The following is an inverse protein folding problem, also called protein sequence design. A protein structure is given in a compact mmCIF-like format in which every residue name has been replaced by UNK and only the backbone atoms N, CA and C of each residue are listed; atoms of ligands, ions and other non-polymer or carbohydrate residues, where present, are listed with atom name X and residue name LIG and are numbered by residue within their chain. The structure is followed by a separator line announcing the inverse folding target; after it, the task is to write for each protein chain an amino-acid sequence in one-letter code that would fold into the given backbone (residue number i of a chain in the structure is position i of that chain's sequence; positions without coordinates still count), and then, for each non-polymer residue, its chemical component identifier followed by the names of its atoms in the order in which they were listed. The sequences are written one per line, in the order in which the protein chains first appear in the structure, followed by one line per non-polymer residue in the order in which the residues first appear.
data_IF_482821357663
#
_entry.id   IF_482821357663
#
_cell.length_a   1.000
_cell.length_b   1.000
_cell.length_c   1.000
_cell.angle_alpha   90.00
_cell.angle_beta   90.00
_cell.angle_gamma   90.00
#
_symmetry.space_group_name_H-M   'P 1'
#
loop_
_entity.id
_entity.type
_entity.pdbx_description
1 polymer ?
#
# COMPACT_ATOMS: atom_id res chain seq x y z
N UNK A 1 -16.51 -36.51 15.93
CA UNK A 1 -16.91 -35.02 16.37
C UNK A 1 -17.21 -33.90 15.39
N UNK A 2 -18.72 -33.68 15.54
CA UNK A 2 -19.19 -32.94 14.15
C UNK A 2 -18.36 -31.58 13.71
N UNK A 3 -17.82 -31.06 12.79
CA UNK A 3 -16.96 -30.06 12.46
C UNK A 3 -18.08 -29.12 12.13
N UNK A 4 -18.44 -28.27 13.30
CA UNK A 4 -19.57 -26.97 13.29
C UNK A 4 -19.28 -25.85 12.37
N UNK A 5 -20.15 -25.73 11.13
CA UNK A 5 -20.22 -25.13 9.71
C UNK A 5 -20.18 -23.58 10.85
N UNK A 6 -19.04 -23.04 9.73
CA UNK A 6 -19.22 -21.50 10.12
C UNK A 6 -20.36 -21.27 9.34
N UNK A 7 -21.74 -20.42 9.75
CA UNK A 7 -22.16 -20.19 8.36
C UNK A 7 -21.27 -18.75 7.86
N UNK A 8 -21.35 -18.73 6.58
CA UNK A 8 -21.22 -17.75 5.49
C UNK A 8 -21.73 -16.57 5.51
N UNK A 9 -21.07 -15.20 5.52
CA UNK A 9 -21.20 -14.02 5.75
C UNK A 9 -22.73 -13.60 4.61
N UNK A 10 -23.81 -13.36 5.08
CA UNK A 10 -24.24 -12.68 3.95
C UNK A 10 -24.11 -12.06 2.93
N UNK A 11 -23.07 -11.27 2.85
CA UNK A 11 -22.14 -10.74 2.02
C UNK A 11 -20.80 -11.34 1.73
N UNK A 12 -20.99 -12.68 0.78
CA UNK A 12 -19.60 -13.29 0.47
C UNK A 12 -19.18 -12.63 -0.96
N UNK A 13 -17.84 -11.72 -0.72
CA UNK A 13 -17.18 -12.33 -1.75
C UNK A 13 -16.82 -13.30 -2.68
N UNK A 14 -16.47 -13.24 -3.74
CA UNK A 14 -15.87 -14.27 -4.68
C UNK A 14 -14.79 -14.39 -4.71
N UNK A 15 -13.91 -15.60 -5.09
CA UNK A 15 -12.88 -15.89 -5.21
C UNK A 15 -11.67 -15.17 -3.95
N UNK A 16 -10.42 -15.34 -4.12
CA UNK A 16 -9.66 -15.01 -3.03
C UNK A 16 -9.35 -13.06 -2.86
N UNK A 17 -8.99 -13.33 -1.72
CA UNK A 17 -9.25 -11.73 -1.30
C UNK A 17 -8.37 -11.96 -0.01
N UNK A 18 -7.52 -10.45 -0.14
CA UNK A 18 -6.60 -10.47 0.85
C UNK A 18 -7.01 -10.19 2.66
N UNK A 19 -6.91 -11.35 3.68
CA UNK A 19 -7.74 -10.98 4.97
C UNK A 19 -6.85 -9.70 5.36
N UNK A 20 -7.37 -8.65 5.74
CA UNK A 20 -6.43 -7.79 6.43
C UNK A 20 -7.99 -7.62 8.04
N UNK A 21 -7.02 -8.23 9.30
CA UNK A 21 -7.51 -8.61 10.17
C UNK A 21 -8.01 -6.66 11.06
N UNK A 22 -9.14 -6.51 11.35
CA UNK A 22 -10.01 -5.22 12.04
C UNK A 22 -8.76 -4.87 13.01
N UNK A 23 -8.13 -6.01 13.76
CA UNK A 23 -7.00 -5.78 14.81
C UNK A 23 -5.92 -5.39 14.85
N UNK A 24 -5.71 -5.73 13.20
CA UNK A 24 -4.30 -5.30 12.66
C UNK A 24 -5.05 -3.75 12.12
N UNK A 25 -5.46 -3.02 11.74
CA UNK A 25 -5.99 -1.68 11.05
C UNK A 25 -6.08 -1.02 12.75
N UNK A 26 -6.73 -1.60 13.45
CA UNK A 26 -6.94 -0.45 14.66
C UNK A 26 -6.07 -0.70 15.69
N UNK A 27 -4.33 -0.97 14.90
CA UNK A 27 -3.59 -1.21 15.66
C UNK A 27 -2.71 -0.05 15.70
N UNK A 28 -2.01 0.70 16.57
CA UNK A 28 -0.73 1.71 16.62
C UNK A 28 0.19 1.57 15.81
N UNK A 29 0.43 0.65 15.55
CA UNK A 29 1.69 -0.21 14.51
C UNK A 29 0.95 0.58 12.90
N UNK A 30 -0.56 -0.14 12.53
CA UNK A 30 -0.79 0.23 11.46
C UNK A 30 -1.30 1.71 11.41
N UNK A 31 -1.79 2.70 12.10
CA UNK A 31 -2.21 3.80 12.44
C UNK A 31 -1.28 4.68 12.03
N UNK A 32 0.01 4.21 12.29
CA UNK A 32 1.64 5.06 12.41
C UNK A 32 2.00 4.92 11.20
N UNK A 33 2.14 3.86 10.40
CA UNK A 33 2.50 4.44 8.63
C UNK A 33 1.63 5.21 8.08
N UNK A 34 2.54 5.41 6.96
CA UNK A 34 2.94 6.03 6.27
C UNK A 34 1.98 5.43 4.86
N UNK A 35 0.98 6.15 4.04
CA UNK A 35 0.21 5.78 2.95
C UNK A 35 1.23 4.36 2.30
N UNK A 36 2.25 5.13 2.05
CA UNK A 36 3.43 4.01 0.67
C UNK A 36 3.80 2.96 1.53
N UNK A 37 4.26 3.04 3.09
CA UNK A 37 4.56 1.46 3.75
C UNK A 37 2.54 0.90 3.50
N UNK A 38 1.60 1.55 3.65
CA UNK A 38 0.27 0.80 3.44
C UNK A 38 0.45 0.31 2.52
N UNK A 39 0.37 0.80 1.18
CA UNK A 39 0.47 0.29 -0.29
C UNK A 39 1.54 -0.89 -0.14
N UNK A 40 2.38 -0.93 0.41
CA UNK A 40 3.70 -1.89 0.19
C UNK A 40 3.29 -3.39 1.17
N UNK A 41 2.60 -3.06 2.09
CA UNK A 41 2.28 -3.75 2.85
C UNK A 41 0.97 -4.80 2.12
N UNK A 42 -0.16 -3.98 1.36
CA UNK A 42 -0.77 -4.51 0.55
C UNK A 42 -0.66 -5.80 -0.38
N UNK A 43 0.29 -5.26 -1.16
CA UNK A 43 1.03 -6.03 -2.03
C UNK A 43 1.50 -7.34 -1.73
N UNK A 44 2.47 -7.32 0.00
CA UNK A 44 2.86 -8.47 0.32
C UNK A 44 1.63 -9.37 1.13
N UNK A 45 0.52 -8.90 0.63
CA UNK A 45 -0.12 -9.58 1.64
C UNK A 45 -1.31 -9.88 0.74
N UNK A 46 -1.17 -9.77 -0.80
CA UNK A 46 -1.64 -9.82 -1.78
C UNK A 46 -0.81 -11.49 -2.59
N UNK A 47 0.50 -11.16 -1.94
CA UNK A 47 1.45 -12.70 -2.83
C UNK A 47 0.98 -13.38 -1.67
N UNK A 48 0.37 -13.30 -0.22
CA UNK A 48 0.55 -14.44 0.72
C UNK A 48 -0.85 -15.33 0.37
N UNK A 49 -0.75 -16.70 0.01
CA UNK A 49 -1.95 -17.70 -0.70
C UNK A 49 -2.10 -18.46 0.90
N UNK A 50 -1.82 -18.17 2.03
CA UNK A 50 -2.75 -19.11 3.01
C UNK A 50 -1.56 -20.10 4.36
N UNK A 51 -0.40 -20.20 3.05
CA UNK A 51 1.15 -21.33 3.49
C UNK A 51 2.11 -20.82 3.75
N UNK A 52 2.28 -20.06 2.47
CA UNK A 52 3.51 -19.20 2.13
C UNK A 52 3.82 -18.20 3.34
N UNK A 53 3.63 -17.91 4.23
CA UNK A 53 3.91 -16.61 5.21
C UNK A 53 5.30 -17.09 5.86
N UNK A 54 5.98 -15.91 5.64
CA UNK A 54 7.58 -16.14 5.86
C UNK A 54 8.79 -16.77 4.29
N UNK A 55 7.91 -16.53 3.27
CA UNK A 55 8.50 -16.99 1.90
C UNK A 55 8.18 -15.88 1.16
N UNK A 56 7.25 -14.61 1.70
CA UNK A 56 6.41 -13.57 0.70
C UNK A 56 7.98 -12.24 0.31
N UNK A 57 8.37 -12.71 -0.92
CA UNK A 57 9.28 -11.70 -1.41
C UNK A 57 8.96 -10.41 -1.63
N UNK A 58 9.96 -9.69 -1.85
CA UNK A 58 9.89 -7.87 -2.13
C UNK A 58 10.71 -7.88 -3.37
N UNK A 59 10.58 -8.81 -4.84
CA UNK A 59 11.37 -8.36 -5.54
C UNK A 59 10.94 -6.94 -6.35
N UNK A 60 11.42 -6.51 -7.42
CA UNK A 60 11.49 -5.08 -7.66
C UNK A 60 10.87 -5.81 -9.22
N UNK A 61 11.14 -7.06 -9.88
CA UNK A 61 10.64 -7.06 -10.79
C UNK A 61 9.01 -7.03 -10.78
N UNK A 62 8.50 -8.28 -9.61
CA UNK A 62 7.14 -7.78 -9.56
C UNK A 62 6.39 -6.98 -9.13
N UNK A 63 6.96 -5.64 -8.15
CA UNK A 63 6.61 -4.63 -8.08
C UNK A 63 6.22 -3.64 -9.07
N UNK A 64 7.60 -3.54 -9.99
CA UNK A 64 7.58 -2.76 -10.99
C UNK A 64 6.32 -3.13 -12.27
N UNK A 65 5.61 -4.21 -12.35
CA UNK A 65 4.81 -4.84 -12.93
C UNK A 65 3.10 -4.42 -12.04
N UNK A 66 3.44 -4.08 -10.97
CA UNK A 66 2.45 -3.26 -10.12
C UNK A 66 2.49 -1.80 -9.85
N UNK A 67 3.30 -0.60 -10.44
CA UNK A 67 3.45 0.50 -10.74
C UNK A 67 4.25 1.35 -9.92
N UNK A 68 5.09 0.17 -9.23
CA UNK A 68 5.80 0.90 -7.89
C UNK A 68 7.41 1.10 -8.94
N UNK A 69 7.69 2.30 -9.62
CA UNK A 69 9.11 2.58 -10.06
C UNK A 69 10.18 2.68 -9.19
N UNK A 70 9.71 3.36 -8.18
CA UNK A 70 10.72 4.19 -6.86
C UNK A 70 11.35 3.07 -5.69
N UNK A 71 12.97 2.91 -6.05
CA UNK A 71 13.49 2.01 -5.35
C UNK A 71 13.52 2.60 -3.94
N UNK A 72 13.67 3.91 -3.65
CA UNK A 72 13.96 4.33 -2.64
C UNK A 72 12.66 4.86 -1.65
N UNK A 73 11.86 4.87 -2.76
CA UNK A 73 10.21 4.95 -1.60
C UNK A 73 9.79 3.29 -1.54
N UNK A 74 10.34 2.05 -2.28
CA UNK A 74 9.93 0.75 -1.57
C UNK A 74 10.75 0.68 -0.49
N UNK A 75 12.27 0.79 -0.42
CA UNK A 75 13.31 0.82 0.38
C UNK A 75 12.92 1.30 2.03
N UNK A 76 12.02 2.56 1.82
CA UNK A 76 11.65 3.21 2.58
C UNK A 76 10.27 2.81 3.83
N UNK A 77 9.41 2.49 2.40
CA UNK A 77 8.11 1.86 3.00
C UNK A 77 8.11 0.47 4.19
N UNK A 78 9.16 -0.11 2.91
CA UNK A 78 9.58 -1.63 3.62
C UNK A 78 10.62 -1.23 5.07
N UNK A 79 11.31 -0.18 4.94
CA UNK A 79 11.91 0.06 6.40
C UNK A 79 10.87 0.21 7.45
N UNK A 80 10.41 1.27 7.07
CA UNK A 80 8.75 1.59 7.98
C UNK A 80 7.55 0.64 8.38
N UNK A 81 7.41 -0.15 7.75
CA UNK A 81 7.10 -1.52 8.03
C UNK A 81 7.87 -2.54 8.97
N UNK A 82 8.79 -2.75 8.73
CA UNK A 82 9.73 -3.00 9.47
C UNK A 82 10.12 -2.89 11.38
N UNK A 83 10.06 -1.42 11.27
CA UNK A 83 10.11 -0.45 12.52
C UNK A 83 8.60 -0.14 13.46
N UNK A 84 7.63 -0.44 12.29
CA UNK A 84 6.52 -0.90 13.20
C UNK A 84 6.10 -1.97 13.74
N UNK A 85 6.71 -3.12 13.21
CA UNK A 85 6.57 -4.72 13.27
C UNK A 85 5.36 -5.29 12.93
N UNK A 86 5.29 -4.31 11.80
CA UNK A 86 4.24 -5.11 10.75
C UNK A 86 4.36 -6.46 10.14
N UNK A 87 5.94 -6.58 9.42
CA UNK A 87 6.43 -7.05 8.69
C UNK A 87 7.41 -7.49 9.59
N UNK A 88 8.52 -8.65 9.48
CA UNK A 88 9.48 -9.78 9.70
C UNK A 88 10.11 -10.10 8.58
N UNK A 89 11.70 -9.50 8.96
CA UNK A 89 12.30 -10.02 8.16
C UNK A 89 12.98 -11.69 8.14
N UNK A 90 12.21 -12.44 7.23
CA UNK A 90 12.62 -14.01 7.53
C UNK A 90 14.33 -14.62 7.34
N UNK A 91 14.59 -13.93 5.86
CA UNK A 91 15.70 -14.44 5.43
C UNK A 91 16.51 -13.27 4.85
N UNK A 92 17.33 -13.38 5.09
CA UNK A 92 18.79 -12.46 4.05
C UNK A 92 18.83 -12.50 2.87
N UNK A 93 18.07 -12.03 1.69
CA UNK A 93 18.92 -11.74 0.52
C UNK A 93 20.37 -11.18 -0.08
N UNK A 94 20.71 -11.57 -0.58
CA UNK A 94 21.86 -11.31 -1.31
C UNK A 94 22.50 -11.32 -2.58
N UNK A 95 23.24 -10.99 -2.92
CA UNK A 95 24.15 -11.05 -4.54
C UNK A 95 24.30 -12.37 -4.98
N UNK A 96 24.51 -13.58 -3.54
CA UNK A 96 24.32 -15.01 -3.80
C UNK A 96 23.25 -15.94 -3.48
N UNK A 97 22.57 -14.80 -2.65
CA UNK A 97 21.74 -15.72 -1.49
C UNK A 97 19.91 -15.39 -2.07
N UNK A 98 20.37 -14.35 -2.93
CA UNK A 98 18.73 -14.55 -3.39
C UNK A 98 17.83 -12.99 -2.85
N UNK A 99 16.36 -13.35 -2.99
CA UNK A 99 15.78 -12.11 -2.34
C UNK A 99 15.36 -12.51 -1.08
N UNK A 100 15.58 -10.91 -0.24
CA UNK A 100 14.66 -11.28 0.87
C UNK A 100 13.59 -11.64 1.21
N UNK A 101 13.01 -12.91 2.01
CA UNK A 101 11.81 -12.94 2.33
C UNK A 101 11.67 -12.76 3.95
N UNK A 102 9.77 -12.20 3.82
CA UNK A 102 9.74 -11.94 5.04
C UNK A 102 8.25 -12.57 5.35
N UNK A 103 7.57 -12.40 6.34
CA UNK A 103 6.42 -12.69 6.94
C UNK A 103 5.77 -11.58 7.61
N UNK A 104 3.93 -11.84 7.80
CA UNK A 104 3.26 -10.59 8.22
C UNK A 104 2.99 -11.47 9.73
N UNK A 105 3.10 -10.38 10.76
CA UNK A 105 3.49 -10.50 12.37
C UNK A 105 2.04 -11.31 13.08
N UNK A 106 0.36 -10.84 12.03
CA UNK A 106 -0.41 -11.53 12.80
C UNK A 106 -0.61 -12.80 12.17
N UNK A 107 0.11 -13.33 11.26
CA UNK A 107 0.19 -14.81 11.01
C UNK A 107 0.45 -15.74 10.93
N UNK A 108 0.99 -16.35 11.65
CA UNK A 108 1.53 -17.83 11.97
C UNK A 108 2.28 -18.16 10.87
N UNK A 109 3.60 -18.67 11.21
CA UNK A 109 4.63 -19.17 10.54
C UNK A 109 4.44 -20.34 10.30
N UNK A 110 3.99 -21.07 8.94
CA UNK A 110 3.71 -22.76 8.90
C UNK A 110 4.89 -23.48 9.04
N UNK A 111 5.99 -23.05 7.63
CA UNK A 111 7.24 -23.70 7.86
C UNK A 111 8.51 -22.92 7.86
N UNK A 112 8.98 -23.20 7.93
CA UNK A 112 10.37 -22.36 8.42
C UNK A 112 11.86 -22.89 8.25
N UNK A 113 11.62 -23.88 6.98
CA UNK A 113 12.44 -24.48 5.83
C UNK A 113 12.94 -23.38 4.88
N UNK A 114 14.32 -23.20 5.24
CA UNK A 114 15.01 -22.19 4.39
C UNK A 114 14.80 -20.75 4.65
N UNK A 115 14.51 -20.67 6.35
CA UNK A 115 14.53 -19.31 6.54
C UNK A 115 15.49 -18.95 7.71
N UNK A 116 16.06 -18.00 7.63
CA UNK A 116 17.19 -17.96 9.10
C UNK A 116 16.19 -17.66 10.38
N UNK A 117 15.24 -17.37 10.22
CA UNK A 117 14.72 -17.14 11.64
C UNK A 117 14.22 -18.96 12.41
N UNK A 118 14.77 -18.43 13.83
CA UNK A 118 14.01 -19.82 14.49
C UNK A 118 12.15 -19.96 14.74
N UNK A 119 11.75 -20.63 14.80
CA UNK A 119 10.25 -20.55 15.32
C UNK A 119 10.00 -19.94 17.10
N UNK A 120 11.12 -19.37 17.72
CA UNK A 120 11.37 -18.87 18.97
C UNK A 120 11.39 -17.40 18.69
N UNK A 121 12.15 -16.75 17.90
CA UNK A 121 12.48 -15.46 17.51
C UNK A 121 11.68 -15.09 16.80
N UNK A 122 10.71 -15.48 16.31
CA UNK A 122 9.21 -15.35 15.52
C UNK A 122 8.17 -14.88 16.61
N UNK A 123 7.92 -13.72 16.62
CA UNK A 123 6.75 -13.35 17.69
C UNK A 123 5.51 -13.09 17.05
N UNK A 124 4.35 -14.20 16.96
CA UNK A 124 3.23 -13.71 16.38
C UNK A 124 2.77 -12.70 17.00
N UNK A 125 2.16 -11.79 16.83
CA UNK A 125 1.28 -10.26 17.05
C UNK A 125 2.53 -9.26 17.50
N UNK A 126 3.72 -9.20 17.50
CA UNK A 126 4.89 -8.37 17.18
C UNK A 126 4.20 -6.85 17.01
N UNK A 127 2.96 -6.64 16.22
CA UNK A 127 2.12 -5.29 15.56
C UNK A 127 1.47 -5.07 16.92
N UNK A 128 1.39 -5.22 18.18
CA UNK A 128 0.56 -5.02 19.27
C UNK A 128 1.77 -4.72 20.47
N UNK A 129 2.79 -4.81 19.99
CA UNK A 129 4.10 -4.18 20.96
C UNK A 129 4.07 -3.12 21.11
N UNK A 130 4.29 -2.58 22.09
CA UNK A 130 4.86 -1.00 22.31
C UNK A 130 5.70 -0.65 21.38
N UNK A 131 5.38 0.79 20.20
CA UNK A 131 6.32 1.13 19.36
C UNK A 131 7.34 2.04 20.24
N UNK A 132 8.83 1.28 19.62
CA UNK A 132 9.36 2.46 20.51
C UNK A 132 8.99 4.44 19.72
N UNK A 133 9.18 5.09 20.72
CA UNK A 133 8.99 6.46 20.61
C UNK A 133 10.05 7.06 19.94
N UNK A 134 10.14 7.17 18.51
CA UNK A 134 11.22 7.96 17.44
C UNK A 134 11.64 9.30 18.81
N UNK A 135 12.58 9.27 18.81
CA UNK A 135 13.58 10.51 19.09
C UNK A 135 13.50 10.98 18.05
N UNK A 136 12.77 12.07 18.08
CA UNK A 136 13.04 12.93 16.75
C UNK A 136 14.18 13.08 16.27
N UNK A 137 13.78 12.57 15.01
CA UNK A 137 15.14 12.96 13.95
C UNK A 137 14.94 14.44 13.03
N UNK A 138 15.70 15.57 13.78
CA UNK A 138 15.37 16.75 13.22
C UNK A 138 15.49 16.78 11.95
N UNK A 139 14.33 16.95 11.28
CA UNK A 139 13.99 16.73 9.83
C UNK A 139 14.76 18.19 9.67
N UNK A 140 15.63 18.00 8.44
CA UNK A 140 16.47 18.41 7.44
C UNK A 140 15.62 19.48 6.36
N UNK A 141 15.21 20.34 7.27
CA UNK A 141 14.80 21.18 6.12
C UNK A 141 15.52 22.02 5.49
N UNK A 142 16.20 22.08 4.18
CA UNK A 142 16.94 23.58 4.21
C UNK A 142 16.68 24.55 4.93
N UNK A 143 17.42 24.93 5.66
CA UNK A 143 17.64 26.13 6.50
C UNK A 143 17.82 27.53 5.71
N UNK A 144 16.59 28.32 5.69
CA UNK A 144 16.93 29.42 5.65
C UNK A 144 17.16 30.49 6.60
N UNK A 145 18.88 30.63 6.45
CA UNK A 145 19.73 31.55 7.29
C UNK A 145 19.54 32.89 6.66
N UNK A 146 18.34 33.74 6.77
CA UNK A 146 18.56 34.73 6.29
C UNK A 146 19.77 35.49 7.32
N UNK A 147 20.93 35.40 6.53
CA UNK A 147 22.03 36.68 7.26
C UNK A 147 21.43 37.36 7.41
N UNK A 148 21.00 38.36 8.12
CA UNK A 148 20.60 39.61 8.44
C UNK A 148 21.68 40.47 9.19
N UNK A 149 22.73 41.09 8.54
CA UNK A 149 23.89 41.72 8.98
C UNK A 149 23.44 43.40 9.59
N UNK A 150 23.28 43.13 11.16
CA UNK A 150 22.94 43.99 11.45
C UNK A 150 24.56 45.52 11.78
N UNK A 151 23.99 46.23 11.10
CA UNK A 151 24.86 47.67 11.09
C UNK A 151 24.16 48.82 11.56
N UNK A 152 24.20 49.42 12.95
CA UNK A 152 23.79 50.26 13.28
C UNK A 152 24.74 52.18 12.79
N UNK A 153 24.01 53.06 12.88
CA UNK A 153 24.03 54.42 12.49
C UNK A 153 25.19 54.77 12.08
N UNK A 154 24.72 55.98 11.03
CA UNK A 154 25.18 56.97 10.33
C UNK A 154 24.33 57.85 9.45
N UNK A 155 23.89 59.22 10.48
CA UNK A 155 23.13 59.96 9.90
C UNK A 155 24.16 60.86 9.21
N UNK A 156 24.23 60.94 7.97
CA UNK A 156 24.15 62.45 7.22
C UNK A 156 23.41 62.55 5.92
N UNK A 157 22.71 63.67 6.18
CA UNK A 157 21.91 63.87 5.19
C UNK A 157 22.28 64.78 3.58
N UNK A 158 21.57 64.00 2.35
CA UNK A 158 21.77 64.37 0.93
C UNK A 158 20.50 64.34 0.54
N UNK A 159 19.42 65.29 -0.01
CA UNK A 159 18.49 65.05 -0.80
C UNK A 159 19.06 66.11 -1.63
N UNK A 160 18.26 65.84 -3.35
CA UNK A 160 17.23 65.26 -4.33
C UNK A 160 17.76 65.28 -5.55
N UNK A 161 17.21 65.17 -6.83
CA UNK A 161 15.60 64.42 -6.57
C UNK A 161 15.15 63.78 -8.05
N UNK A 162 13.72 63.81 -7.89
CA UNK A 162 13.05 62.59 -9.20
C UNK A 162 13.32 61.39 -8.65
N UNK A 163 11.58 60.51 -8.77
CA UNK A 163 10.36 60.50 -8.93
C UNK A 163 9.75 59.79 -8.26
N UNK A 164 8.16 59.87 -8.22
CA UNK A 164 7.55 58.51 -7.89
C UNK A 164 6.62 57.45 -8.54
N UNK A 165 7.00 56.67 -8.99
CA UNK A 165 6.49 55.22 -9.45
C UNK A 165 5.42 54.87 -8.74
N UNK A 166 4.42 55.25 -9.18
CA UNK A 166 3.55 54.37 -8.29
C UNK A 166 2.65 53.23 -8.66
N UNK A 167 3.39 51.85 -8.34
CA UNK A 167 2.88 50.55 -8.46
C UNK A 167 1.40 49.89 -8.15
N UNK A 168 0.48 50.37 -9.25
CA UNK A 168 -1.08 50.44 -9.68
C UNK A 168 -1.46 48.50 -9.07
N UNK A 169 -2.04 47.79 -8.07
CA UNK A 169 -2.19 46.54 -8.02
C UNK A 169 -3.50 46.34 -8.54
N UNK A 170 -3.93 46.43 -9.62
CA UNK A 170 -4.81 45.75 -10.56
C UNK A 170 -5.51 44.50 -9.83
N UNK A 171 -6.65 44.71 -9.96
CA UNK A 171 -7.63 43.44 -9.68
C UNK A 171 -7.89 42.12 -10.11
N UNK A 172 -8.31 41.28 -9.06
CA UNK A 172 -8.42 39.85 -9.98
C UNK A 172 -9.33 39.67 -11.22
N UNK A 173 -9.02 38.74 -11.90
CA UNK A 173 -10.13 38.10 -13.01
C UNK A 173 -10.20 36.49 -12.21
N UNK A 174 -11.60 36.77 -11.50
CA UNK A 174 -12.44 35.31 -11.83
C UNK A 174 -12.55 35.05 -13.15
N UNK A 175 -11.77 33.53 -13.78
CA UNK A 175 -12.81 32.89 -14.80
C UNK A 175 -14.04 32.65 -14.87
N UNK A 176 -15.16 32.94 -15.59
CA UNK A 176 -16.24 32.32 -15.58
C UNK A 176 -16.51 31.29 -16.53
N UNK A 177 -16.81 30.21 -16.22
CA UNK A 177 -17.42 29.00 -17.00
C UNK A 177 -16.55 27.65 -15.98
N UNK A 178 -17.62 26.95 -15.04
CA UNK A 178 -17.95 25.67 -14.57
C UNK A 178 -18.11 24.87 -16.01
N UNK A 179 -17.15 24.35 -16.63
CA UNK A 179 -17.38 23.20 -17.41
C UNK A 179 -18.35 21.94 -16.46
N UNK A 180 -19.54 21.54 -16.91
CA UNK A 180 -19.95 20.19 -16.60
C UNK A 180 -19.43 19.25 -17.26
N UNK A 181 -18.54 18.05 -17.10
CA UNK A 181 -18.40 17.06 -17.26
C UNK A 181 -19.65 16.01 -17.63
N UNK A 182 -20.30 16.13 -18.42
CA UNK A 182 -21.33 15.08 -18.83
C UNK A 182 -20.80 13.88 -18.98
N UNK A 183 -20.88 12.80 -18.21
CA UNK A 183 -20.69 11.40 -18.98
C UNK A 183 -22.23 10.99 -19.61
N UNK A 184 -21.50 10.80 -20.90
CA UNK A 184 -22.90 9.68 -21.17
C UNK A 184 -22.40 8.48 -20.74
N UNK A 185 -23.48 7.82 -19.87
CA UNK A 185 -23.63 6.25 -19.82
C UNK A 185 -24.42 5.40 -20.90
N UNK A 186 -23.59 4.48 -21.48
CA UNK A 186 -24.11 4.33 -22.51
C UNK A 186 -25.23 3.29 -21.93
N UNK A 187 -26.41 3.59 -22.43
CA UNK A 187 -27.50 2.39 -21.87
C UNK A 187 -27.35 1.14 -23.21
N UNK A 188 -27.06 -0.02 -21.51
CA UNK A 188 -26.96 -1.56 -22.09
C UNK A 188 -28.57 -1.38 -22.90
N UNK A 189 -28.73 -1.50 -23.86
CA UNK A 189 -30.09 -2.02 -24.64
C UNK A 189 -30.09 -3.55 -24.27
N UNK A 190 -30.92 -3.49 -23.53
CA UNK A 190 -31.40 -5.44 -22.72
C UNK A 190 -32.63 -5.80 -24.26
N UNK A 191 -31.99 -6.51 -24.96
CA UNK A 191 -32.48 -6.90 -26.25
C UNK A 191 -32.99 -8.38 -25.34
N UNK A 192 -34.49 -8.33 -25.41
CA UNK A 192 -35.05 -9.79 -24.81
C UNK A 192 -35.17 -10.70 -25.94
N UNK A 193 -34.43 -11.80 -25.79
CA UNK A 193 -35.17 -13.28 -26.80
C UNK A 193 -35.30 -14.05 -25.80
N UNK A 194 -36.35 -14.94 -26.02
CA UNK A 194 -37.05 -15.50 -25.92
C UNK A 194 -36.77 -17.21 -25.82
N UNK A 195 -37.53 -18.05 -24.56
CA UNK A 195 -37.47 -19.81 -24.63
C UNK A 195 -37.29 -20.13 -26.26
N UNK A 196 -36.59 -21.07 -26.35
CA UNK A 196 -36.85 -22.07 -27.67
C UNK A 196 -36.12 -23.24 -26.95
N UNK A 197 -37.76 -24.23 -26.89
CA UNK A 197 -37.27 -25.33 -26.27
C UNK A 197 -36.88 -26.43 -27.12
N UNK A 198 -35.82 -27.08 -26.56
CA UNK A 198 -35.37 -28.61 -27.17
C UNK A 198 -36.30 -29.73 -27.14
N UNK A 199 -36.04 -30.38 -28.80
CA UNK A 199 -36.11 -31.44 -28.33
C UNK A 199 -35.34 -32.04 -29.74
N UNK A 200 -34.15 -32.80 -28.99
CA UNK A 200 -33.59 -33.98 -29.63
C UNK A 200 -32.95 -34.61 -28.67
N UNK A 201 -33.82 -35.58 -28.12
CA UNK A 201 -33.07 -36.94 -27.66
C UNK A 201 -32.91 -37.75 -28.19
N UNK A 202 -31.75 -38.29 -28.65
CA UNK A 202 -30.80 -39.48 -29.21
C UNK A 202 -30.11 -40.12 -28.79
N UNK A 203 -30.48 -40.98 -28.40
CA UNK A 203 -29.80 -42.46 -27.46
C UNK A 203 -28.63 -42.42 -27.86
N UNK A 204 -27.43 -42.51 -27.03
CA UNK A 204 -26.52 -43.66 -27.22
C UNK A 204 -25.79 -44.41 -25.99
N UNK A 205 -25.82 -45.43 -26.01
CA UNK A 205 -25.77 -46.42 -25.20
C UNK A 205 -24.00 -46.22 -24.45
N UNK A 206 -23.58 -46.56 -23.31
CA UNK A 206 -21.99 -47.05 -22.47
C UNK A 206 -21.61 -47.57 -23.46
N UNK A 207 -20.85 -47.99 -24.06
CA UNK A 207 -19.60 -49.41 -24.39
C UNK A 207 -18.71 -49.47 -23.09
N UNK A 208 -18.95 -50.59 -22.57
CA UNK A 208 -17.89 -50.92 -21.36
C UNK A 208 -16.18 -51.26 -22.11
N UNK A 209 -15.58 -50.96 -21.17
CA UNK A 209 -14.31 -50.98 -21.47
C UNK A 209 -13.73 -51.98 -20.38
N UNK A 210 -13.61 -53.34 -19.87
CA UNK A 210 -12.85 -54.42 -19.12
C UNK A 210 -11.42 -55.23 -20.39
N UNK A 211 -10.47 -54.81 -20.45
CA UNK A 211 -9.65 -55.79 -20.06
C UNK A 211 -8.19 -55.24 -20.03
#
# INVERSE_FOLDING_TARGET
MAKRRRNAPTESVSGRYVPLPHSVLDSAAFQSCGHMAKALLLELMRQHNGANNGHIRLSRSWLAGRGWGSVSSINAARDELLRNRLIVQTRHGGLRNGSHFYALTWLAVTDFAGLDISPQQYHPGAYLLPLQKQNGCPSSGPGNTAARPSSGPSETAARPPHGPETAVFGASPRPPHGHKLTMPFPTAKVRGQALATNPHAARMAPRDWRH
#
